data_IF_513250999883
#
_entry.id   IF_513250999883
#
_cell.length_a   1.000
_cell.length_b   1.000
_cell.length_c   1.000
_cell.angle_alpha   90.00
_cell.angle_beta   90.00
_cell.angle_gamma   90.00
#
_symmetry.space_group_name_H-M   'P 1'
#
loop_
_entity.id
_entity.type
_entity.pdbx_description
1 polymer ?
#
# COMPACT_ATOMS: atom_id res chain seq x y z
N UNK A 1 5.32 -0.98 8.16
CA UNK A 1 4.14 -1.17 7.52
C UNK A 1 3.32 -1.48 8.52
N UNK A 2 3.88 -2.94 9.07
CA UNK A 2 2.57 -3.17 10.04
C UNK A 2 2.23 -2.36 11.48
N UNK A 3 3.41 -1.72 12.15
CA UNK A 3 2.67 -0.73 13.26
C UNK A 3 1.76 0.25 12.79
N UNK A 4 1.66 0.61 11.41
CA UNK A 4 1.47 1.65 10.88
C UNK A 4 -0.08 1.08 10.47
N UNK A 5 -0.44 -0.12 10.05
CA UNK A 5 -1.48 -0.60 9.33
C UNK A 5 -1.85 -0.79 10.96
N UNK A 6 -1.60 -1.28 12.16
CA UNK A 6 -2.21 -2.15 13.23
C UNK A 6 -1.61 -1.27 14.79
N UNK A 7 -0.72 -0.89 14.73
CA UNK A 7 -0.32 -0.27 15.48
C UNK A 7 0.92 -0.76 16.45
N UNK A 8 1.06 -2.15 16.26
CA UNK A 8 2.18 -2.89 16.60
C UNK A 8 2.74 -4.08 15.63
N UNK A 9 4.14 -4.33 15.89
CA UNK A 9 4.79 -5.04 14.94
C UNK A 9 4.78 -6.33 14.68
N UNK A 10 4.33 -7.29 16.22
CA UNK A 10 3.37 -8.51 16.04
C UNK A 10 2.93 -9.16 14.64
N UNK A 11 1.97 -8.55 14.16
CA UNK A 11 1.21 -8.44 13.19
C UNK A 11 2.17 -9.09 11.85
N UNK A 12 3.17 -8.23 11.74
CA UNK A 12 3.56 -8.11 10.54
C UNK A 12 4.01 -9.01 9.62
N UNK A 13 4.02 -10.42 10.33
CA UNK A 13 3.83 -11.54 9.35
C UNK A 13 2.67 -12.52 9.02
N UNK A 14 1.95 -11.90 9.87
CA UNK A 14 0.61 -11.93 9.51
C UNK A 14 -0.21 -11.33 8.31
N UNK A 15 0.31 -9.94 8.37
CA UNK A 15 -0.24 -9.09 7.35
C UNK A 15 1.07 -9.38 5.99
N UNK A 16 1.81 -9.65 6.07
CA UNK A 16 2.61 -10.06 4.73
C UNK A 16 1.99 -11.26 4.36
N UNK A 17 1.91 -12.35 5.18
CA UNK A 17 1.16 -13.43 4.49
C UNK A 17 -0.07 -13.40 4.02
N UNK A 18 -0.92 -12.49 4.53
CA UNK A 18 -2.35 -12.26 3.57
C UNK A 18 -2.22 -11.76 2.54
N UNK A 19 -1.01 -10.50 2.34
CA UNK A 19 -0.73 -10.20 1.17
C UNK A 19 -0.09 -10.49 -0.19
N UNK A 20 0.92 -11.70 0.50
CA UNK A 20 1.63 -12.76 -0.53
C UNK A 20 0.03 -13.35 -1.06
N UNK A 21 -0.68 -13.60 -0.43
CA UNK A 21 -1.77 -14.36 -0.38
C UNK A 21 -3.11 -14.04 -1.87
N UNK A 22 -3.00 -12.57 -1.36
CA UNK A 22 -3.93 -11.57 -2.31
C UNK A 22 -3.23 -11.43 -3.51
N UNK A 23 -1.52 -11.38 -3.48
CA UNK A 23 -0.72 -11.01 -4.55
C UNK A 23 -0.89 -12.14 -5.85
N UNK A 24 -0.90 -13.12 -5.00
CA UNK A 24 -1.10 -14.75 -5.98
C UNK A 24 -2.51 -15.21 -6.73
N UNK A 25 -3.60 -14.73 -5.76
CA UNK A 25 -5.20 -14.71 -6.28
C UNK A 25 -5.54 -14.41 -7.00
N UNK A 26 -4.73 -12.91 -7.16
CA UNK A 26 -5.33 -11.92 -8.10
C UNK A 26 -4.23 -11.12 -8.59
N UNK A 27 -3.14 -12.34 -9.38
CA UNK A 27 -1.87 -11.24 -9.69
C UNK A 27 -2.18 -10.16 -11.03
N UNK A 28 -3.21 -11.29 -11.93
CA UNK A 28 -3.77 -10.14 -13.10
C UNK A 28 -3.63 -8.68 -13.01
N UNK A 29 -4.31 -8.78 -11.57
CA UNK A 29 -5.11 -6.86 -11.32
C UNK A 29 -4.12 -6.16 -10.96
N UNK A 30 -2.95 -6.53 -10.16
CA UNK A 30 -1.79 -6.44 -9.72
C UNK A 30 -0.69 -6.39 -10.64
N UNK A 31 -0.95 -6.91 -11.68
CA UNK A 31 0.16 -6.56 -12.94
C UNK A 31 0.10 -5.25 -13.56
N UNK A 32 -1.14 -5.04 -13.44
CA UNK A 32 -1.40 -3.16 -14.63
C UNK A 32 -0.46 -2.46 -13.15
N UNK A 33 -0.13 -2.62 -12.24
CA UNK A 33 -0.27 -1.49 -10.83
C UNK A 33 1.40 -1.47 -10.73
N UNK A 34 2.35 -3.14 -10.79
CA UNK A 34 3.72 -3.06 -10.84
C UNK A 34 4.31 -3.17 -12.01
N UNK A 35 3.71 -3.33 -12.98
CA UNK A 35 4.08 -3.50 -14.76
C UNK A 35 3.76 -5.18 -15.20
N UNK A 36 3.66 -5.49 -16.16
CA UNK A 36 4.32 -6.71 -17.47
C UNK A 36 5.28 -7.36 -16.89
N UNK A 37 5.18 -8.67 -16.66
CA UNK A 37 6.07 -9.50 -16.31
C UNK A 37 6.78 -9.75 -14.75
N UNK A 38 6.38 -8.52 -14.25
CA UNK A 38 6.63 -8.48 -12.34
C UNK A 38 6.65 -9.18 -11.25
N UNK A 39 5.20 -9.34 -11.62
CA UNK A 39 4.18 -10.29 -10.49
C UNK A 39 5.48 -11.21 -9.68
N UNK A 40 6.21 -12.17 -10.13
CA UNK A 40 6.36 -13.16 -9.88
C UNK A 40 8.27 -12.47 -9.62
N UNK A 41 8.33 -11.30 -9.41
CA UNK A 41 9.26 -10.65 -8.90
C UNK A 41 8.94 -9.70 -7.03
N UNK A 42 7.89 -9.37 -7.48
CA UNK A 42 7.09 -8.76 -6.52
C UNK A 42 6.57 -9.76 -5.43
N UNK A 43 6.30 -10.86 -5.72
CA UNK A 43 5.74 -12.44 -4.99
C UNK A 43 6.85 -12.86 -4.16
N UNK A 44 7.80 -12.92 -4.99
CA UNK A 44 9.77 -13.10 -4.48
C UNK A 44 9.69 -11.97 -3.17
N UNK A 45 9.99 -10.86 -3.41
CA UNK A 45 10.28 -9.90 -2.87
C UNK A 45 9.15 -9.95 -1.58
N UNK A 46 8.19 -10.10 -1.65
CA UNK A 46 7.12 -9.69 -0.33
C UNK A 46 6.77 -11.52 0.80
N UNK A 47 7.75 -12.21 -0.25
CA UNK A 47 7.91 -13.55 0.48
C UNK A 47 9.17 -14.28 1.48
N UNK A 48 8.97 -13.23 2.50
CA UNK A 48 9.86 -13.22 3.65
C UNK A 48 9.04 -13.21 5.23
N UNK A 49 8.89 -14.37 5.20
CA UNK A 49 7.86 -14.84 6.37
C UNK A 49 8.75 -15.49 7.61
N UNK A 50 10.36 -15.90 7.06
CA UNK A 50 10.65 -16.60 8.03
C UNK A 50 11.98 -15.91 9.27
N UNK A 51 12.30 -14.86 9.34
CA UNK A 51 12.79 -13.78 9.92
C UNK A 51 12.31 -12.71 10.71
N UNK A 52 12.91 -12.77 11.78
CA UNK A 52 12.06 -11.45 12.25
C UNK A 52 13.06 -9.93 12.32
N UNK A 53 14.07 -10.08 11.00
CA UNK A 53 14.54 -8.69 10.76
C UNK A 53 14.34 -8.75 9.21
N UNK A 54 13.42 -7.93 8.51
CA UNK A 54 13.25 -7.82 7.28
C UNK A 54 14.32 -7.02 6.73
N UNK A 55 15.16 -7.61 5.55
CA UNK A 55 15.97 -6.73 4.99
C UNK A 55 15.39 -5.40 4.19
N UNK A 56 16.02 -4.63 3.45
CA UNK A 56 15.45 -3.60 2.38
C UNK A 56 15.05 -4.34 0.85
N UNK A 57 15.81 -5.15 0.73
CA UNK A 57 15.25 -6.38 -0.46
C UNK A 57 13.58 -6.50 -0.17
N UNK A 58 13.44 -6.96 0.88
CA UNK A 58 11.97 -7.69 0.95
C UNK A 58 11.34 -6.07 1.57
N UNK A 59 11.38 -4.96 1.64
CA UNK A 59 10.00 -3.92 2.13
C UNK A 59 9.58 -3.75 0.88
N UNK A 60 8.69 -3.45 1.66
CA UNK A 60 6.67 -3.31 0.96
C UNK A 60 6.89 -1.85 0.05
N UNK A 61 6.98 -1.27 -0.62
CA UNK A 61 6.98 -0.33 -1.50
C UNK A 61 5.63 0.52 -1.50
N UNK A 62 4.88 1.78 -2.46
CA UNK A 62 4.21 2.25 -2.64
C UNK A 62 3.33 1.61 -3.67
N UNK A 63 3.52 0.79 -4.18
CA UNK A 63 2.44 0.12 -5.73
C UNK A 63 1.93 -1.06 -4.52
N UNK A 64 2.53 -1.66 -3.75
CA UNK A 64 1.87 -2.83 -2.65
C UNK A 64 0.75 -2.21 -1.85
N UNK A 65 0.45 -0.92 -2.04
CA UNK A 65 -0.34 -0.37 -1.32
C UNK A 65 -2.15 -0.16 -1.86
N UNK A 66 -2.04 -0.50 -3.00
CA UNK A 66 -3.17 -0.36 -3.75
C UNK A 66 -3.82 -2.06 -3.23
N UNK A 67 -2.74 -3.35 -3.10
CA UNK A 67 -3.35 -4.58 -2.58
C UNK A 67 -3.79 -4.50 -0.95
N UNK A 68 -3.31 -3.70 -0.22
CA UNK A 68 -3.51 -3.15 1.01
C UNK A 68 -4.93 -2.53 1.02
N UNK A 69 -4.83 -1.94 0.17
CA UNK A 69 -6.41 -0.90 0.16
C UNK A 69 -7.37 -1.72 0.00
N UNK A 70 -6.83 -2.72 -0.99
CA UNK A 70 -7.99 -3.55 -1.29
C UNK A 70 -8.41 -4.15 -0.58
N UNK A 71 -7.55 -5.56 -0.06
CA UNK A 71 -7.69 -6.22 1.46
C UNK A 71 -8.47 -5.86 2.32
N UNK A 72 -8.47 -4.57 3.03
CA UNK A 72 -8.83 -4.18 4.34
C UNK A 72 -10.33 -3.64 3.90
N UNK A 73 -10.55 -3.29 2.30
CA UNK A 73 -11.17 -2.16 2.14
C UNK A 73 -11.00 -0.76 2.81
N UNK A 74 -9.73 -0.07 2.21
CA UNK A 74 -9.49 1.43 2.79
C UNK A 74 -8.70 1.80 2.00
N UNK A 75 -8.90 3.55 2.26
CA UNK A 75 -8.09 4.46 1.86
C UNK A 75 -6.90 4.99 2.49
N UNK A 76 -5.96 4.47 1.51
CA UNK A 76 -4.35 4.58 2.17
C UNK A 76 -3.60 5.64 1.52
N UNK A 77 -3.98 7.29 2.22
CA UNK A 77 -3.44 8.13 2.09
C UNK A 77 -1.68 8.24 2.25
N UNK A 78 -1.03 8.60 1.32
CA UNK A 78 0.68 8.76 1.15
C UNK A 78 1.07 9.97 1.14
N UNK A 79 1.39 10.74 2.48
CA UNK A 79 2.65 11.99 2.56
C UNK A 79 4.24 11.23 2.19
N UNK A 80 4.65 11.98 0.92
CA UNK A 80 5.94 11.19 0.89
C UNK A 80 7.23 12.53 0.97
N UNK A 81 7.92 11.85 1.16
CA UNK A 81 9.72 12.68 1.14
C UNK A 81 10.41 11.75 0.98
N UNK A 82 11.97 11.99 0.07
CA UNK A 82 13.06 10.94 0.52
C UNK A 82 13.96 11.80 0.88
N UNK A 83 15.44 11.32 1.01
CA UNK A 83 16.61 11.97 1.36
C UNK A 83 17.48 12.21 -0.29
N UNK A 84 17.49 12.78 -0.68
CA UNK A 84 18.27 13.38 -1.95
C UNK A 84 20.02 14.01 -1.09
N UNK A 85 21.05 13.41 -1.88
CA UNK A 85 22.53 13.76 -1.47
C UNK A 85 22.42 14.90 0.24
N UNK A 86 21.60 13.62 1.15
CA UNK A 86 21.67 14.42 2.79
C UNK A 86 20.96 15.70 2.62
N UNK A 87 19.89 16.22 1.39
CA UNK A 87 18.52 17.49 1.91
C UNK A 87 17.13 16.19 1.82
N UNK A 88 16.05 16.82 2.88
CA UNK A 88 14.77 16.12 2.33
C UNK A 88 14.22 16.80 1.33
N UNK A 89 13.62 15.98 0.34
CA UNK A 89 13.00 16.42 -0.87
C UNK A 89 11.74 15.66 -0.81
N UNK A 90 10.61 16.74 -0.99
CA UNK A 90 9.20 16.44 -1.27
C UNK A 90 8.91 15.35 -1.99
N UNK A 91 8.19 14.16 -2.02
CA UNK A 91 7.82 13.60 -2.82
C UNK A 91 6.53 13.29 -3.58
N UNK A 92 5.60 14.37 -2.85
CA UNK A 92 4.51 14.50 -3.24
C UNK A 92 3.32 13.82 -2.36
N UNK A 93 2.13 13.93 -2.89
CA UNK A 93 1.01 13.03 -2.01
C UNK A 93 0.36 12.11 -2.96
N UNK A 94 -0.24 11.31 -2.40
CA UNK A 94 -0.63 9.95 -3.07
C UNK A 94 -1.80 9.49 -1.99
N UNK A 95 -3.23 9.16 -2.69
CA UNK A 95 -4.16 8.24 -2.73
C UNK A 95 -4.36 7.05 -3.17
N UNK A 96 -4.11 6.06 -2.07
CA UNK A 96 -4.62 4.38 -3.01
C UNK A 96 -5.68 3.73 -2.39
N UNK A 97 -6.65 3.32 -3.15
CA UNK A 97 -8.00 3.12 -3.36
C UNK A 97 -7.92 1.31 -3.56
N UNK A 98 -8.70 0.81 -3.09
CA UNK A 98 -9.13 -0.51 -3.35
C UNK A 98 -9.23 -0.77 -4.84
N UNK A 99 -8.97 -1.76 -5.71
CA UNK A 99 -8.60 -1.90 -6.96
C UNK A 99 -10.33 -2.59 -7.01
N UNK A 100 -10.81 -3.48 -6.10
CA UNK A 100 -12.03 -4.07 -6.24
C UNK A 100 -13.11 -4.15 -5.28
N UNK A 101 -13.89 -4.68 -5.34
CA UNK A 101 -14.62 -5.13 -4.08
C UNK A 101 -14.69 -6.31 -3.57
N UNK A 102 -14.10 -6.86 -2.46
CA UNK A 102 -14.07 -8.10 -1.71
C UNK A 102 -15.52 -8.18 -1.43
N UNK A 103 -16.34 -7.19 -1.09
CA UNK A 103 -17.44 -7.48 -0.05
C UNK A 103 -18.56 -6.76 -0.97
N UNK A 104 -20.25 -6.74 -0.62
CA UNK A 104 -21.43 -5.58 -0.91
C UNK A 104 -20.90 -4.49 -1.36
N UNK A 105 -20.16 -4.04 -0.26
CA UNK A 105 -19.77 -2.07 0.13
C UNK A 105 -18.78 -1.98 -1.36
N UNK A 106 -19.56 -0.74 -1.80
CA UNK A 106 -18.82 -0.18 -2.68
C UNK A 106 -17.87 1.09 -2.22
N UNK A 107 -17.83 1.13 -1.23
CA UNK A 107 -16.98 2.54 -0.66
C UNK A 107 -16.00 1.83 1.04
N UNK A 108 -15.04 2.11 0.77
CA UNK A 108 -14.03 2.38 1.93
C UNK A 108 -14.47 2.23 3.68
N UNK A 109 -13.78 1.59 4.01
CA UNK A 109 -14.44 1.24 5.78
C UNK A 109 -13.69 2.35 6.34
N UNK A 110 -12.69 2.95 6.08
CA UNK A 110 -11.35 4.39 6.73
C UNK A 110 -10.64 4.89 5.76
N UNK A 111 -9.63 5.38 6.41
CA UNK A 111 -8.72 6.32 5.90
C UNK A 111 -7.66 5.70 6.97
N UNK A 112 -6.42 5.31 6.06
CA UNK A 112 -5.27 5.50 6.98
C UNK A 112 -4.44 6.27 5.80
N UNK A 113 -4.06 7.17 7.18
CA UNK A 113 -2.67 8.08 6.95
C UNK A 113 -0.93 7.70 7.31
N UNK A 114 -0.77 7.67 6.11
CA UNK A 114 1.15 7.27 6.10
C UNK A 114 1.96 8.60 5.72
N UNK A 115 2.84 8.77 6.57
CA UNK A 115 4.27 9.23 5.86
C UNK A 115 5.18 8.56 5.65
N UNK A 116 5.77 8.42 4.58
CA UNK A 116 7.04 7.71 3.97
C UNK A 116 7.77 9.02 4.16
N UNK A 117 9.19 8.17 4.49
CA UNK A 117 10.39 8.90 4.63
C UNK A 117 11.86 8.46 3.77
N UNK A 118 11.56 8.08 3.16
CA UNK A 118 12.70 7.06 1.87
C UNK A 118 12.42 5.80 1.77
N UNK A 119 12.27 5.28 3.20
CA UNK A 119 12.29 3.96 3.49
C UNK A 119 11.92 3.76 4.76
N UNK A 120 11.22 4.49 5.55
CA UNK A 120 10.55 4.55 6.70
C UNK A 120 9.02 4.93 6.35
N UNK A 121 8.02 4.23 7.57
CA UNK A 121 6.11 4.16 6.89
C UNK A 121 6.00 4.71 8.50
N UNK A 122 5.84 5.42 8.50
CA UNK A 122 4.61 5.99 9.79
C UNK A 122 3.25 6.24 9.84
N UNK A 123 2.55 6.02 10.58
CA UNK A 123 1.09 6.04 10.92
C UNK A 123 1.29 7.17 11.16
N UNK A 124 0.65 8.09 10.44
CA UNK A 124 -0.25 9.84 11.31
C UNK A 124 -1.82 10.01 11.78
N UNK A 125 -1.94 10.54 12.76
CA UNK A 125 -3.30 11.37 12.83
C UNK A 125 -3.49 12.72 12.10
N UNK A 126 -4.54 12.74 11.39
CA UNK A 126 -4.83 13.83 10.42
C UNK A 126 -6.15 14.61 11.15
N UNK A 127 -5.77 15.53 12.02
CA UNK A 127 -6.84 16.32 12.66
C UNK A 127 -7.16 17.23 12.11
N UNK A 128 -8.62 17.71 12.16
CA UNK A 128 -8.96 19.02 11.27
C UNK A 128 -9.71 18.76 10.09
N UNK A 129 -9.74 19.44 8.92
CA UNK A 129 -10.35 19.42 7.64
C UNK A 129 -9.06 19.42 6.56
N UNK A 130 -8.59 18.22 6.71
CA UNK A 130 -6.95 18.10 5.98
C UNK A 130 -7.70 17.59 4.25
N UNK A 131 -7.32 18.05 3.41
CA UNK A 131 -7.30 17.89 2.26
C UNK A 131 -6.99 16.43 1.38
N UNK A 132 -7.90 15.71 0.96
CA UNK A 132 -7.72 14.45 0.36
C UNK A 132 -6.64 14.51 -0.65
N UNK A 133 -5.05 13.97 -0.56
CA UNK A 133 -4.34 13.52 -1.41
C UNK A 133 -4.75 13.12 -2.46
N UNK A 134 -4.50 13.23 -3.81
CA UNK A 134 -4.71 12.88 -5.08
C UNK A 134 -4.68 11.72 -5.52
N UNK A 135 -6.30 10.85 -6.05
CA UNK A 135 -5.97 9.37 -5.58
C UNK A 135 -5.09 9.25 -7.24
N UNK A 136 -3.66 8.07 -6.84
CA UNK A 136 -3.27 7.70 -7.88
C UNK A 136 -4.05 7.27 -9.24
N UNK A 137 -3.06 7.93 -10.53
CA UNK A 137 -3.43 8.10 -11.91
C UNK A 137 -3.50 6.16 -12.35
N UNK A 138 -2.87 5.20 -11.52
CA UNK A 138 -3.35 3.92 -12.08
C UNK A 138 -3.95 3.33 -11.67
N UNK A 139 -4.72 3.90 -10.42
CA UNK A 139 -5.89 3.45 -10.08
C UNK A 139 -7.05 3.70 -10.76
N UNK A 140 -6.74 5.24 -11.37
CA UNK A 140 -8.24 5.54 -12.63
C UNK A 140 -8.37 5.12 -13.75
N UNK A 141 -7.20 4.15 -14.35
CA UNK A 141 -6.48 3.09 -15.27
C UNK A 141 -7.50 1.63 -14.88
N UNK A 142 -6.88 1.48 -13.56
CA UNK A 142 -7.22 -0.34 -13.72
C UNK A 142 -8.27 -0.58 -12.93
N UNK A 143 -8.55 0.30 -12.10
CA UNK A 143 -10.03 -0.19 -11.33
C UNK A 143 -10.86 -1.04 -11.93
N UNK A 144 -11.29 -2.06 -11.14
CA UNK A 144 -12.51 -2.60 -11.61
C UNK A 144 -14.04 -2.28 -11.42
N UNK A 145 -15.09 -1.84 -12.19
CA UNK A 145 -16.01 -0.88 -12.06
C UNK A 145 -17.14 -1.34 -10.86
N UNK A 146 -17.08 -2.37 -10.18
CA UNK A 146 -17.12 -2.77 -9.12
C UNK A 146 -16.66 -1.21 -7.47
N UNK A 147 -16.10 -0.40 -8.10
CA UNK A 147 -15.33 0.40 -6.93
C UNK A 147 -15.60 1.63 -7.80
N UNK A 148 -16.14 2.86 -6.88
CA UNK A 148 -15.90 4.17 -7.04
C UNK A 148 -14.68 5.26 -6.14
N UNK A 149 -14.53 6.28 -6.95
CA UNK A 149 -14.08 7.65 -6.12
C UNK A 149 -15.17 7.99 -5.01
#
# INVERSE_FOLDING_TARGET
>A
MSHALRGDQSHYTFIRAALLRELQDSAFDYEAIHGEGKMEQVITRINFLESASCDNAHWMDNDDLNALATMYNWTICVIGSRTMGGTRVWDGCSTYLPLRSITSVTKPFGILSLLFMGNHWMRQRLDGEFPMPPVTQLWRHDRDDSVKD
#
